data_IF_521234232136
#
_entry.id   IF_521234232136
#
_cell.length_a   1.000
_cell.length_b   1.000
_cell.length_c   1.000
_cell.angle_alpha   90.00
_cell.angle_beta   90.00
_cell.angle_gamma   90.00
#
_symmetry.space_group_name_H-M   'P 1'
#
loop_
_entity.id
_entity.type
_entity.pdbx_description
1 polymer ?
#
# COMPACT_ATOMS: atom_id res chain seq x y z
N UNK A 1 -10.91 -20.97 -6.43
CA UNK A 1 -10.67 -19.14 -6.31
C UNK A 1 -9.69 -19.05 -7.06
N UNK A 2 -9.82 -17.68 -8.02
CA UNK A 2 -9.04 -16.96 -8.71
C UNK A 2 -8.52 -15.92 -8.18
N UNK A 3 -7.05 -15.39 -8.13
CA UNK A 3 -6.60 -14.18 -8.15
C UNK A 3 -7.03 -13.41 -9.71
N UNK A 4 -7.36 -12.04 -9.28
CA UNK A 4 -6.91 -11.08 -10.40
C UNK A 4 -5.52 -10.40 -10.34
N UNK A 5 -5.13 -10.47 -11.76
CA UNK A 5 -4.11 -10.06 -12.18
C UNK A 5 -3.83 -8.71 -13.09
N UNK A 6 -3.48 -7.69 -12.43
CA UNK A 6 -3.87 -6.05 -12.85
C UNK A 6 -2.46 -5.99 -13.76
N UNK A 7 -1.94 -5.90 -14.89
CA UNK A 7 -1.01 -5.07 -15.34
C UNK A 7 -0.67 -3.06 -15.02
N UNK A 8 0.05 -2.70 -14.83
CA UNK A 8 0.42 -1.18 -15.16
C UNK A 8 -0.23 -0.75 -15.85
N UNK A 9 -0.56 -1.08 -17.01
CA UNK A 9 -1.96 -0.26 -17.94
C UNK A 9 -3.47 -0.79 -18.02
N UNK A 10 -3.34 -1.91 -16.83
CA UNK A 10 -4.59 -2.04 -16.16
C UNK A 10 -4.90 -0.99 -14.94
N UNK A 11 -3.96 -0.94 -14.19
CA UNK A 11 -4.25 0.03 -13.30
C UNK A 11 -4.17 1.04 -13.69
N UNK A 12 -3.67 2.16 -14.33
CA UNK A 12 -3.76 3.85 -15.40
C UNK A 12 -4.92 4.43 -15.16
N UNK A 13 -5.21 3.45 -15.55
CA UNK A 13 -7.26 4.23 -16.32
C UNK A 13 -8.01 4.02 -15.55
N UNK A 14 -8.01 3.46 -14.24
CA UNK A 14 -8.45 3.02 -13.52
C UNK A 14 -8.92 3.87 -12.05
N UNK A 15 -7.45 4.77 -12.10
CA UNK A 15 -7.66 6.18 -11.06
C UNK A 15 -7.61 7.28 -11.59
N UNK A 16 -8.33 7.95 -10.91
CA UNK A 16 -8.33 9.50 -10.98
C UNK A 16 -7.43 10.06 -10.31
N UNK A 17 -6.80 10.95 -10.24
CA UNK A 17 -6.23 11.83 -9.17
C UNK A 17 -7.01 12.49 -7.74
N UNK A 18 -8.35 13.00 -8.05
CA UNK A 18 -9.32 13.33 -7.13
C UNK A 18 -9.91 12.51 -5.85
N UNK A 19 -10.01 10.93 -6.82
CA UNK A 19 -10.44 9.91 -5.61
C UNK A 19 -8.41 9.63 -4.81
N UNK A 20 -8.05 9.42 -5.60
CA UNK A 20 -6.65 9.15 -4.86
C UNK A 20 -6.06 9.85 -3.71
N UNK A 21 -6.66 11.11 -3.96
CA UNK A 21 -6.03 12.23 -2.83
C UNK A 21 -7.10 11.68 -1.48
N UNK A 22 -8.50 12.07 -2.12
CA UNK A 22 -9.42 11.35 -0.96
C UNK A 22 -9.39 10.12 -0.08
N UNK A 23 -9.38 9.22 -0.72
CA UNK A 23 -8.60 8.32 0.00
C UNK A 23 -7.04 7.76 0.94
N UNK A 24 -6.50 8.57 0.06
CA UNK A 24 -5.26 9.14 1.09
C UNK A 24 -5.13 9.61 1.95
N UNK A 25 -5.84 10.52 1.89
CA UNK A 25 -6.36 11.20 3.00
C UNK A 25 -7.20 10.52 4.00
N UNK A 26 -8.11 10.04 4.04
CA UNK A 26 -8.67 8.86 4.92
C UNK A 26 -7.92 7.93 5.50
N UNK A 27 -6.64 7.36 4.54
CA UNK A 27 -5.68 6.39 5.34
C UNK A 27 -4.76 7.06 5.83
N UNK A 28 -4.39 8.53 6.00
CA UNK A 28 -3.69 9.36 7.10
C UNK A 28 -4.79 9.13 8.10
N UNK A 29 -5.91 9.85 8.00
CA UNK A 29 -6.92 9.93 9.11
C UNK A 29 -6.87 8.57 10.12
N UNK A 30 -7.33 7.43 9.45
CA UNK A 30 -6.93 6.03 10.31
C UNK A 30 -5.97 5.83 10.91
N UNK A 31 -4.81 6.33 10.29
CA UNK A 31 -3.51 5.82 11.18
C UNK A 31 -3.23 7.07 11.89
N UNK A 32 -3.78 8.04 12.14
CA UNK A 32 -3.35 8.96 13.08
C UNK A 32 -4.68 8.66 14.16
N UNK A 33 -5.85 8.31 14.06
CA UNK A 33 -6.34 7.65 15.16
C UNK A 33 -6.38 6.64 15.71
N UNK A 34 -4.74 5.94 14.90
CA UNK A 34 -4.71 4.68 15.83
C UNK A 34 -5.33 3.05 15.18
N UNK A 35 -5.89 3.31 14.16
CA UNK A 35 -6.69 2.33 13.77
C UNK A 35 -6.34 0.99 12.54
N UNK A 36 -5.05 1.15 12.19
CA UNK A 36 -4.18 0.37 11.72
C UNK A 36 -3.01 -0.48 12.21
N UNK A 37 -2.84 -1.38 11.16
CA UNK A 37 -1.54 -2.36 11.55
C UNK A 37 -0.91 -2.20 10.54
N UNK A 38 0.29 -0.76 10.98
CA UNK A 38 0.88 -0.70 9.86
C UNK A 38 2.74 -0.66 10.94
N UNK A 39 3.41 -1.86 11.05
CA UNK A 39 4.38 -1.85 11.42
C UNK A 39 6.15 -1.11 10.40
N UNK A 40 7.07 -0.89 11.26
CA UNK A 40 8.13 -0.54 10.11
C UNK A 40 8.34 -1.34 9.02
N UNK A 41 8.74 -0.80 8.05
CA UNK A 41 9.00 -1.31 6.58
C UNK A 41 10.16 -1.91 6.74
N UNK A 42 10.39 -3.59 6.44
CA UNK A 42 11.12 -4.31 6.82
C UNK A 42 12.23 -4.14 5.45
N UNK A 43 13.67 -4.02 5.67
CA UNK A 43 14.49 -3.86 4.58
C UNK A 43 15.45 -5.01 4.30
N UNK A 44 15.64 -5.55 3.11
CA UNK A 44 16.82 -6.45 2.87
C UNK A 44 18.00 -5.38 1.98
N UNK A 45 19.27 -5.83 2.74
CA UNK A 45 20.27 -4.74 1.40
C UNK A 45 20.84 -6.05 0.80
N UNK A 46 21.27 -5.36 -0.45
CA UNK A 46 21.70 -6.51 -1.85
C UNK A 46 23.29 -5.49 -1.83
N UNK A 47 23.86 -6.07 -0.82
CA UNK A 47 25.59 -4.67 -0.83
C UNK A 47 25.89 -4.60 -2.35
N UNK A 48 25.87 -6.12 -2.79
CA UNK A 48 26.80 -6.69 -4.29
C UNK A 48 26.13 -6.07 -5.61
N UNK A 49 24.77 -5.26 -5.19
CA UNK A 49 24.12 -4.77 -6.58
C UNK A 49 24.03 -3.32 -6.50
N UNK A 50 24.13 -2.55 -5.15
CA UNK A 50 23.54 -1.52 -4.88
C UNK A 50 22.39 -1.26 -4.74
N UNK A 51 21.50 -2.11 -3.89
CA UNK A 51 20.17 -1.64 -4.02
C UNK A 51 19.56 -2.79 -3.13
N UNK A 52 18.06 -2.70 -2.37
CA UNK A 52 17.48 -3.15 -1.68
C UNK A 52 15.92 -3.66 -1.80
N UNK A 53 15.34 -4.64 -1.68
CA UNK A 53 13.92 -4.81 -1.78
C UNK A 53 13.38 -4.32 0.19
N UNK A 54 11.90 -3.60 -0.18
CA UNK A 54 10.94 -3.11 0.80
C UNK A 54 9.82 -4.06 0.49
N UNK A 55 9.45 -4.22 2.21
CA UNK A 55 8.28 -4.85 2.55
C UNK A 55 7.31 -3.73 3.26
N UNK A 56 6.15 -3.19 2.78
CA UNK A 56 5.07 -2.04 3.20
C UNK A 56 3.78 -2.72 3.82
N UNK A 57 3.49 -3.86 4.62
CA UNK A 57 2.65 -4.42 5.12
C UNK A 57 1.96 -3.36 5.99
N UNK A 58 0.61 -3.32 5.66
CA UNK A 58 -0.49 -2.18 6.28
C UNK A 58 -1.92 -3.44 6.50
N UNK A 59 -3.03 -3.29 7.12
CA UNK A 59 -4.11 -2.97 7.33
C UNK A 59 -5.02 -2.20 8.10
N UNK A 60 -5.69 -1.57 7.02
CA UNK A 60 -6.43 -0.57 7.18
C UNK A 60 -7.81 -0.84 7.96
N UNK A 61 -8.14 -0.97 9.30
CA UNK A 61 -9.24 -2.17 10.17
C UNK A 61 -10.66 -1.80 9.74
N UNK A 62 -10.74 -0.41 9.56
CA UNK A 62 -12.48 0.07 9.68
C UNK A 62 -12.87 -0.30 7.92
N UNK A 63 -12.02 -0.55 7.30
CA UNK A 63 -12.05 -0.76 5.93
C UNK A 63 -11.82 -1.75 5.50
N UNK A 64 -11.18 -2.62 6.11
CA UNK A 64 -11.24 -4.36 5.88
C UNK A 64 -9.98 -4.53 4.21
N UNK A 65 -8.95 -3.49 4.27
CA UNK A 65 -7.87 -3.53 3.53
C UNK A 65 -6.61 -4.19 3.99
N UNK A 66 -6.22 -5.22 3.48
CA UNK A 66 -4.46 -5.42 3.91
C UNK A 66 -3.98 -5.28 2.66
N UNK A 67 -2.38 -4.92 2.39
CA UNK A 67 -2.08 -4.82 1.49
C UNK A 67 -0.54 -4.71 1.66
N UNK A 68 0.35 -4.66 0.96
CA UNK A 68 1.86 -4.60 0.94
C UNK A 68 2.61 -3.83 0.04
#
# INVERSE_FOLDING_TARGET
MKTLILTDDEVKPLLSMGEVMEVVEEAFREKGLGRVQMPSKPYLFFAKYDGDLRVMPSYLERMEIAAV
#
